data_IF_316903054567
#
_entry.id   IF_316903054567
#
_cell.length_a   1.000
_cell.length_b   1.000
_cell.length_c   1.000
_cell.angle_alpha   90.00
_cell.angle_beta   90.00
_cell.angle_gamma   90.00
#
_symmetry.space_group_name_H-M   'P 1'
#
loop_
_entity.id
_entity.type
_entity.pdbx_description
1 polymer ?
#
# COMPACT_ATOMS: atom_id res chain seq x y z
N UNK A 1 18.84 -9.58 9.86
CA UNK A 1 19.52 -9.02 8.46
C UNK A 1 18.83 -9.51 7.10
N UNK A 2 19.78 -10.57 7.06
CA UNK A 2 19.51 -11.57 5.31
C UNK A 2 18.19 -11.50 5.28
N UNK A 3 17.51 -12.26 6.08
CA UNK A 3 15.76 -12.90 5.85
C UNK A 3 15.41 -11.12 5.48
N UNK A 4 15.21 -10.42 6.14
CA UNK A 4 14.60 -9.06 6.44
C UNK A 4 15.14 -7.88 5.13
N UNK A 5 16.43 -8.16 4.61
CA UNK A 5 16.47 -8.01 2.85
C UNK A 5 15.92 -8.24 1.93
N UNK A 6 15.22 -9.59 2.32
CA UNK A 6 14.65 -10.66 1.17
C UNK A 6 13.25 -10.69 1.29
N UNK A 7 12.81 -10.21 2.79
CA UNK A 7 11.50 -9.75 3.18
C UNK A 7 11.36 -8.57 2.44
N UNK A 8 12.03 -7.29 2.67
CA UNK A 8 11.71 -6.14 2.41
C UNK A 8 11.57 -6.04 1.12
N UNK A 9 12.68 -7.01 0.26
CA UNK A 9 12.19 -6.78 -1.42
C UNK A 9 11.24 -7.42 -1.57
N UNK A 10 10.71 -8.70 -1.12
CA UNK A 10 9.42 -9.17 -1.52
C UNK A 10 8.15 -8.32 -0.87
N UNK A 11 8.50 -7.56 -0.41
CA UNK A 11 7.31 -6.84 0.64
C UNK A 11 7.13 -5.57 -0.72
N UNK A 12 8.09 -5.53 -1.02
CA UNK A 12 8.19 -3.96 -1.96
C UNK A 12 7.58 -4.41 -3.43
N UNK A 13 7.65 -5.60 -3.72
CA UNK A 13 7.94 -6.02 -5.38
C UNK A 13 6.13 -6.76 -5.44
N UNK A 14 6.24 -7.53 -4.09
CA UNK A 14 4.67 -8.26 -3.84
C UNK A 14 3.14 -7.33 -3.74
N UNK A 15 3.27 -5.71 -3.22
CA UNK A 15 2.17 -4.99 -2.84
C UNK A 15 2.25 -4.81 -4.83
N UNK A 16 3.01 -4.21 -5.75
CA UNK A 16 3.10 -3.67 -7.05
C UNK A 16 1.85 -4.84 -7.78
N UNK A 17 1.49 -6.21 -7.35
CA UNK A 17 0.73 -7.25 -7.96
C UNK A 17 -0.33 -7.25 -7.71
N UNK A 18 -0.72 -7.14 -5.95
CA UNK A 18 -1.54 -7.86 -4.77
C UNK A 18 -2.64 -6.55 -5.01
N UNK A 19 -1.74 -4.95 -4.82
CA UNK A 19 -2.61 -3.93 -4.49
C UNK A 19 -2.37 -3.33 -6.34
N UNK A 20 -1.70 -2.55 -6.56
CA UNK A 20 -1.44 -1.91 -8.46
C UNK A 20 -2.33 -3.30 -9.39
N UNK A 21 -1.79 -3.81 -9.80
CA UNK A 21 -2.16 -4.61 -10.57
C UNK A 21 -3.66 -5.04 -10.72
N UNK A 22 -3.89 -5.81 -9.19
CA UNK A 22 -5.27 -6.06 -9.01
C UNK A 22 -6.37 -5.21 -9.44
N UNK A 23 -5.89 -3.75 -8.13
CA UNK A 23 -7.24 -2.89 -8.31
C UNK A 23 -7.22 -2.42 -9.84
N UNK A 24 -6.31 -1.55 -10.17
CA UNK A 24 -6.69 -1.42 -11.25
C UNK A 24 -7.72 -2.40 -12.62
N UNK A 25 -6.81 -3.40 -12.81
CA UNK A 25 -7.51 -4.80 -13.68
C UNK A 25 -9.30 -4.42 -12.97
N UNK A 26 -9.27 -4.35 -11.95
CA UNK A 26 -10.67 -4.59 -11.76
C UNK A 26 -11.65 -3.12 -11.93
N UNK A 27 -11.17 -1.97 -11.61
CA UNK A 27 -11.32 -0.59 -12.20
C UNK A 27 -11.60 -0.66 -13.48
N UNK A 28 -10.74 -0.69 -14.19
CA UNK A 28 -10.45 -0.72 -15.45
C UNK A 28 -11.75 -1.40 -16.12
N UNK A 29 -11.96 -2.56 -15.94
CA UNK A 29 -13.67 -3.38 -16.44
C UNK A 29 -14.46 -2.85 -15.70
N UNK A 30 -14.42 -1.93 -14.49
CA UNK A 30 -16.05 -1.30 -14.09
C UNK A 30 -16.05 0.09 -14.93
N UNK A 31 -15.00 1.18 -15.29
CA UNK A 31 -15.04 1.80 -15.85
C UNK A 31 -15.64 1.10 -17.49
N UNK A 32 -15.17 0.29 -18.31
CA UNK A 32 -16.05 -0.19 -19.34
C UNK A 32 -17.34 -0.59 -19.62
N UNK A 33 -17.67 -0.92 -18.21
CA UNK A 33 -18.61 -1.95 -18.37
C UNK A 33 -20.08 -0.86 -17.48
N UNK A 34 -19.46 0.16 -16.43
CA UNK A 34 -20.67 0.76 -15.77
C UNK A 34 -20.68 2.08 -16.08
N UNK A 35 -22.02 2.76 -15.88
CA UNK A 35 -22.10 4.30 -16.00
C UNK A 35 -21.63 4.83 -14.90
N UNK A 36 -20.89 6.22 -15.19
CA UNK A 36 -20.42 7.30 -14.25
C UNK A 36 -21.66 7.69 -13.21
N UNK A 37 -22.86 7.35 -13.21
CA UNK A 37 -23.90 7.55 -12.22
C UNK A 37 -24.15 6.17 -11.43
N UNK A 38 -23.58 4.96 -11.66
CA UNK A 38 -23.94 4.04 -11.25
C UNK A 38 -23.06 3.71 -9.83
N UNK A 39 -24.06 3.57 -8.83
CA UNK A 39 -23.67 3.90 -7.13
C UNK A 39 -22.17 2.82 -7.30
N UNK A 40 -21.70 1.63 -7.58
CA UNK A 40 -20.93 0.84 -7.57
C UNK A 40 -19.67 1.90 -8.04
N UNK A 41 -19.84 2.12 -9.32
CA UNK A 41 -18.81 3.19 -9.65
C UNK A 41 -18.30 4.62 -8.92
N UNK A 42 -19.06 4.91 -8.78
CA UNK A 42 -18.98 6.15 -7.70
C UNK A 42 -18.41 6.18 -6.49
N UNK A 43 -18.11 4.73 -5.97
CA UNK A 43 -17.40 4.02 -4.67
C UNK A 43 -15.80 4.02 -5.38
N UNK A 44 -16.07 2.83 -6.51
CA UNK A 44 -14.69 2.58 -6.88
C UNK A 44 -13.78 4.14 -7.60
N UNK A 45 -14.50 4.89 -8.17
CA UNK A 45 -13.66 6.25 -8.44
C UNK A 45 -13.23 7.12 -7.12
N UNK A 46 -14.04 7.12 -6.22
CA UNK A 46 -13.49 7.42 -4.86
C UNK A 46 -12.41 6.72 -4.40
N UNK A 47 -12.12 5.15 -4.35
CA UNK A 47 -11.29 4.51 -3.94
C UNK A 47 -9.99 4.41 -4.76
N UNK A 48 -10.21 4.55 -6.05
CA UNK A 48 -9.20 4.95 -7.21
C UNK A 48 -8.53 6.24 -7.01
N UNK A 49 -8.97 7.05 -6.16
CA UNK A 49 -7.89 8.40 -6.24
C UNK A 49 -6.18 8.46 -6.76
N UNK A 50 -6.22 8.53 -7.71
CA UNK A 50 -4.79 8.88 -8.30
C UNK A 50 -4.29 7.18 -8.64
N UNK A 51 -5.16 6.27 -8.75
CA UNK A 51 -4.46 4.75 -8.78
C UNK A 51 -4.01 4.54 -9.90
N UNK A 52 -4.09 5.11 -11.17
CA UNK A 52 -3.80 4.97 -12.11
C UNK A 52 -2.28 5.72 -12.43
N UNK A 53 -1.79 6.43 -11.54
CA UNK A 53 -0.62 7.13 -11.55
C UNK A 53 0.81 6.44 -11.31
N UNK A 54 0.41 5.51 -10.55
CA UNK A 54 1.33 4.58 -10.06
C UNK A 54 1.94 4.02 -11.31
N UNK A 55 1.45 3.42 -12.32
CA UNK A 55 1.90 2.86 -13.65
C UNK A 55 3.19 3.85 -14.32
N UNK A 56 3.00 4.87 -14.24
CA UNK A 56 3.95 6.49 -14.82
C UNK A 56 4.76 6.13 -13.75
N UNK A 57 4.42 6.31 -12.55
CA UNK A 57 5.77 6.74 -11.41
C UNK A 57 6.50 5.03 -11.22
N UNK A 58 6.13 3.99 -11.26
CA UNK A 58 6.61 3.08 -10.80
C UNK A 58 7.81 2.93 -12.15
N UNK A 59 7.25 2.51 -12.94
CA UNK A 59 7.64 1.80 -14.11
C UNK A 59 8.81 2.72 -15.05
N UNK A 60 8.67 4.14 -14.94
CA UNK A 60 9.21 5.16 -15.15
C UNK A 60 10.08 6.14 -14.30
N UNK A 61 10.32 5.57 -13.35
CA UNK A 61 10.60 6.56 -12.20
C UNK A 61 11.63 5.99 -11.22
N UNK A 62 11.07 5.04 -10.67
CA UNK A 62 11.40 4.05 -9.92
C UNK A 62 12.38 2.43 -9.99
N UNK A 63 11.67 1.67 -11.25
CA UNK A 63 12.42 0.41 -12.18
C UNK A 63 13.16 1.53 -13.02
N UNK A 64 14.59 1.19 -12.82
CA UNK A 64 15.46 1.02 -13.84
C UNK A 64 16.22 -0.04 -14.52
N UNK A 65 15.96 -0.17 -15.73
CA UNK A 65 16.92 -1.56 -16.63
C UNK A 65 18.43 -1.25 -16.13
N UNK A 66 18.60 -0.17 -16.09
CA UNK A 66 20.16 0.01 -16.24
C UNK A 66 20.37 1.32 -15.17
N UNK A 67 21.78 1.75 -14.67
CA UNK A 67 21.43 3.34 -14.18
C UNK A 67 22.35 4.14 -15.30
N UNK A 68 21.41 4.06 -16.86
CA UNK A 68 22.00 4.73 -17.89
C UNK A 68 20.58 5.30 -18.23
N UNK A 69 19.15 5.17 -17.58
CA UNK A 69 18.11 5.34 -17.89
C UNK A 69 17.23 5.01 -18.75
N UNK A 70 17.42 3.45 -19.23
CA UNK A 70 16.17 2.61 -19.90
C UNK A 70 15.41 2.13 -18.95
N UNK A 71 14.09 2.71 -18.88
CA UNK A 71 12.76 2.30 -18.32
C UNK A 71 12.44 0.61 -18.42
N UNK A 72 11.47 0.12 -17.53
CA UNK A 72 11.09 -0.64 -17.68
C UNK A 72 9.81 -0.57 -19.03
N UNK A 73 9.04 0.42 -19.00
CA UNK A 73 8.08 0.13 -20.15
C UNK A 73 8.98 0.26 -21.73
N UNK A 74 10.28 0.67 -21.98
CA UNK A 74 10.77 1.17 -22.84
C UNK A 74 10.86 -0.72 -23.69
N UNK A 75 11.04 -1.76 -22.17
CA UNK A 75 11.41 -2.95 -22.82
C UNK A 75 9.83 -3.75 -22.85
N UNK A 76 8.29 -2.73 -22.63
CA UNK A 76 7.37 -3.56 -21.93
C UNK A 76 6.91 -4.19 -23.44
N UNK A 77 6.91 -3.22 -24.33
CA UNK A 77 6.32 -4.60 -26.05
C UNK A 77 7.28 -5.59 -26.24
N UNK A 78 8.33 -6.27 -26.02
CA UNK A 78 9.21 -7.26 -26.07
C UNK A 78 9.13 -8.15 -24.51
N UNK A 79 9.37 -7.74 -23.59
CA UNK A 79 9.92 -8.64 -22.75
C UNK A 79 8.46 -8.84 -21.50
N UNK A 80 7.45 -7.52 -21.31
CA UNK A 80 6.83 -7.41 -20.54
C UNK A 80 5.52 -7.47 -20.87
N UNK A 81 4.90 -7.78 -21.76
CA UNK A 81 3.79 -8.35 -22.28
C UNK A 81 3.38 -9.10 -20.79
N UNK A 82 2.70 -8.88 -20.13
CA UNK A 82 1.63 -10.06 -18.98
C UNK A 82 0.68 -10.39 -20.04
N UNK A 83 0.97 -11.61 -19.76
CA UNK A 83 -0.25 -12.56 -20.39
C UNK A 83 -1.90 -12.48 -19.82
N UNK A 84 -2.87 -12.19 -20.70
CA UNK A 84 -3.95 -11.52 -19.97
C UNK A 84 -4.25 -12.79 -19.15
N UNK A 85 -5.38 -12.63 -18.45
CA UNK A 85 -5.57 -14.32 -17.39
C UNK A 85 -4.54 -14.87 -17.02
N UNK A 86 -2.74 -13.97 -16.54
CA UNK A 86 -2.43 -14.85 -15.52
C UNK A 86 -2.39 -14.62 -14.37
N UNK A 87 -3.81 -14.41 -13.98
CA UNK A 87 -4.37 -14.37 -12.25
C UNK A 87 -5.56 -15.40 -12.60
N UNK A 88 -5.49 -16.61 -11.96
CA UNK A 88 -6.64 -17.27 -11.74
C UNK A 88 -8.10 -16.46 -11.05
N UNK A 89 -8.55 -16.28 -11.71
CA UNK A 89 -9.93 -15.33 -11.74
C UNK A 89 -10.86 -16.00 -11.04
N UNK A 90 -10.92 -16.43 -9.42
CA UNK A 90 -11.97 -16.94 -8.40
C UNK A 90 -12.96 -16.58 -8.25
N UNK A 91 -13.47 -15.17 -9.09
CA UNK A 91 -14.61 -14.76 -8.55
C UNK A 91 -16.02 -15.64 -9.12
N UNK A 92 -16.42 -15.69 -7.72
CA UNK A 92 -17.29 -16.19 -7.89
C UNK A 92 -18.94 -16.31 -8.60
N UNK A 93 -20.30 -16.67 -9.02
CA UNK A 93 -21.10 -16.20 -9.88
C UNK A 93 -21.44 -15.43 -8.73
N UNK A 94 -22.64 -14.31 -9.45
CA UNK A 94 -22.92 -12.74 -8.75
C UNK A 94 -24.08 -13.21 -7.95
N UNK A 95 -23.73 -13.11 -7.11
CA UNK A 95 -25.09 -12.76 -6.27
C UNK A 95 -24.82 -11.20 -5.10
N UNK A 96 -25.51 -10.71 -4.57
CA UNK A 96 -25.48 -9.70 -3.74
C UNK A 96 -24.42 -9.70 -2.36
N UNK A 97 -23.98 -11.04 -1.95
CA UNK A 97 -22.70 -11.15 -0.91
C UNK A 97 -21.39 -10.94 -1.59
N UNK A 98 -21.39 -11.89 -3.08
CA UNK A 98 -20.12 -11.84 -3.70
C UNK A 98 -19.95 -10.14 -3.86
N UNK A 99 -21.23 -9.25 -4.76
CA UNK A 99 -20.61 -7.61 -4.87
C UNK A 99 -20.22 -7.50 -3.78
N UNK A 100 -20.66 -7.50 -1.89
CA UNK A 100 -20.41 -6.90 -1.04
C UNK A 100 -18.76 -7.29 -0.73
N UNK A 101 -18.41 -8.83 -1.16
CA UNK A 101 -16.88 -8.82 -0.14
C UNK A 101 -16.18 -8.98 -1.63
N UNK A 102 -16.11 -8.46 -2.28
CA UNK A 102 -15.74 -7.73 -3.96
C UNK A 102 -15.55 -6.45 -3.52
N UNK A 103 -16.61 -5.72 -2.90
CA UNK A 103 -16.32 -3.90 -2.96
C UNK A 103 -15.60 -4.18 -1.31
N UNK A 104 -15.86 -4.79 -0.28
CA UNK A 104 -14.97 -4.62 0.45
C UNK A 104 -13.63 -4.93 0.23
N UNK A 105 -13.38 -6.07 -0.28
CA UNK A 105 -11.73 -6.60 -0.51
C UNK A 105 -11.33 -5.56 -1.12
N UNK A 106 -12.28 -4.94 -2.21
CA UNK A 106 -11.66 -3.62 -3.43
C UNK A 106 -10.72 -2.71 -2.46
N UNK A 107 -11.61 -2.44 -1.23
CA UNK A 107 -11.65 -1.32 -0.28
C UNK A 107 -10.58 -1.15 0.42
N UNK A 108 -10.79 -2.93 0.95
CA UNK A 108 -9.19 -3.73 2.20
C UNK A 108 -8.08 -3.02 1.02
N UNK A 109 -7.85 -3.99 0.29
CA UNK A 109 -6.79 -3.64 -0.65
C UNK A 109 -5.91 -2.67 -0.75
N UNK A 110 -6.61 -1.21 -1.58
CA UNK A 110 -6.15 -0.25 -2.04
C UNK A 110 -6.40 0.47 -0.70
N UNK A 111 -6.62 0.51 0.61
CA UNK A 111 -6.35 1.12 2.04
C UNK A 111 -5.13 0.04 2.66
N UNK A 112 -5.56 -0.57 3.19
CA UNK A 112 -4.95 -1.67 4.13
C UNK A 112 -3.92 -2.33 4.01
N UNK A 113 -3.98 -2.82 2.66
CA UNK A 113 -2.90 -4.08 1.92
C UNK A 113 -1.90 -3.25 1.71
N UNK A 114 -2.45 -2.10 0.80
CA UNK A 114 -1.52 -1.26 0.17
C UNK A 114 -0.41 -0.52 0.98
N UNK A 115 -1.07 0.42 2.73
CA UNK A 115 -0.46 1.24 3.64
C UNK A 115 0.00 0.09 4.12
N UNK A 116 -0.07 -0.90 4.75
CA UNK A 116 0.63 -2.62 5.43
C UNK A 116 1.82 -3.19 4.47
N UNK A 117 1.85 -2.59 3.39
CA UNK A 117 3.48 -3.00 2.29
C UNK A 117 4.22 -2.19 1.93
N UNK A 118 3.54 -1.15 1.60
CA UNK A 118 4.14 0.50 1.46
C UNK A 118 3.36 1.44 2.09
N UNK A 119 3.47 2.86 1.52
CA UNK A 119 2.93 3.87 2.09
C UNK A 119 4.23 4.13 3.28
N UNK A 120 3.49 4.62 4.40
CA UNK A 120 4.03 4.64 5.72
C UNK A 120 4.64 3.85 6.02
N UNK A 121 4.34 2.21 5.52
CA UNK A 121 5.22 0.90 6.69
C UNK A 121 6.71 1.04 6.32
N UNK A 122 7.06 1.07 5.41
CA UNK A 122 8.56 1.06 5.44
C UNK A 122 9.61 1.99 6.54
N UNK A 123 8.62 3.18 5.94
CA UNK A 123 9.69 4.03 6.71
C UNK A 123 9.04 4.07 8.52
N UNK A 124 7.80 3.41 9.00
CA UNK A 124 7.44 3.64 10.60
C UNK A 124 7.84 2.13 10.88
N UNK A 125 8.50 0.82 9.85
CA UNK A 125 8.84 -0.32 10.45
C UNK A 125 9.63 -1.41 9.56
N UNK A 126 9.21 -1.52 8.44
CA UNK A 126 9.94 -2.40 7.60
C UNK A 126 11.37 -1.83 6.99
N UNK A 127 11.80 -0.98 7.13
CA UNK A 127 12.88 0.18 6.80
C UNK A 127 13.97 0.11 7.75
N UNK A 128 13.70 0.35 9.38
CA UNK A 128 14.56 0.21 10.11
C UNK A 128 15.65 -0.28 10.36
N UNK A 129 16.99 0.46 9.91
CA UNK A 129 18.14 0.15 10.18
C UNK A 129 18.71 -0.19 11.29
N UNK A 130 19.49 -1.60 11.71
CA UNK A 130 19.80 -1.94 11.14
C UNK A 130 19.87 -3.22 10.93
N UNK A 131 18.19 -3.32 11.73
CA UNK A 131 17.86 -4.76 10.98
C UNK A 131 17.11 -5.13 9.29
N UNK A 132 16.40 -3.95 8.81
CA UNK A 132 16.30 -4.18 7.67
C UNK A 132 17.43 -3.13 6.55
N UNK A 133 17.66 -3.92 5.34
CA UNK A 133 18.49 -3.39 4.53
C UNK A 133 17.82 -3.38 3.46
N UNK A 134 18.23 -2.78 2.13
CA UNK A 134 17.67 -2.70 0.84
C UNK A 134 18.85 -3.80 0.41
N UNK A 135 20.04 -3.70 0.69
CA UNK A 135 21.24 -4.56 -0.08
C UNK A 135 22.11 -5.45 1.26
N UNK A 136 22.73 -6.11 0.58
CA UNK A 136 23.96 -6.86 1.36
C UNK A 136 25.46 -6.13 0.89
N UNK A 137 25.65 -5.16 1.77
CA UNK A 137 27.30 -4.66 1.10
C UNK A 137 28.62 -5.50 1.21
N UNK A 138 28.52 -6.67 1.13
CA UNK A 138 29.74 -8.04 1.26
C UNK A 138 28.86 -9.39 0.58
N UNK A 139 29.87 -10.27 0.55
CA UNK A 139 29.35 -11.10 0.01
C UNK A 139 28.62 -12.20 0.50
N UNK A 140 27.88 -13.15 0.97
CA UNK A 140 27.33 -13.79 1.72
C UNK A 140 28.03 -14.49 2.75
N UNK A 141 28.23 -14.92 3.65
CA UNK A 141 28.79 -16.12 5.12
C UNK A 141 29.01 -17.08 4.68
N UNK A 142 30.27 -17.80 4.02
CA UNK A 142 30.10 -19.69 3.99
C UNK A 142 30.44 -20.12 5.45
N UNK A 143 30.71 -19.09 6.62
CA UNK A 143 31.12 -20.09 7.60
C UNK A 143 30.13 -19.35 8.75
N UNK A 144 30.42 -19.92 10.09
CA UNK A 144 29.85 -19.38 11.34
C UNK A 144 31.29 -18.83 12.29
N UNK A 145 30.27 -17.62 13.05
CA UNK A 145 31.17 -17.32 13.67
C UNK A 145 31.65 -15.93 13.97
N UNK A 146 31.13 -15.32 13.01
CA UNK A 146 31.44 -13.54 12.90
C UNK A 146 31.23 -12.96 13.57
N UNK A 147 31.79 -12.01 13.97
CA UNK A 147 31.31 -11.07 14.80
C UNK A 147 31.75 -9.80 14.88
N UNK A 148 31.55 -9.42 13.40
CA UNK A 148 32.04 -8.08 12.60
C UNK A 148 30.83 -8.05 11.72
N UNK A 149 29.83 -7.27 12.16
CA UNK A 149 29.33 -7.17 10.47
C UNK A 149 28.50 -6.05 9.75
N UNK A 150 29.34 -4.90 10.32
CA UNK A 150 29.20 -3.59 9.92
C UNK A 150 30.09 -4.04 8.07
N UNK A 151 30.48 -4.69 7.93
CA UNK A 151 30.69 -4.86 6.89
C UNK A 151 29.17 -5.51 5.37
N UNK A 152 28.48 -6.10 5.84
CA UNK A 152 26.92 -6.59 5.50
C UNK A 152 26.49 -5.09 5.66
N UNK A 153 26.17 -4.19 6.52
CA UNK A 153 25.51 -2.98 6.77
C UNK A 153 25.31 -1.95 5.42
N UNK A 154 24.46 -1.07 5.29
CA UNK A 154 24.62 -0.08 4.54
C UNK A 154 25.80 1.06 5.42
N UNK A 155 26.45 1.32 4.20
CA UNK A 155 27.66 2.64 4.35
C UNK A 155 26.84 3.83 4.92
N UNK A 156 27.63 4.59 5.97
CA UNK A 156 26.99 5.66 7.04
C UNK A 156 26.26 6.62 5.78
N UNK A 157 27.43 6.99 5.14
CA UNK A 157 26.64 7.79 3.76
C UNK A 157 25.80 7.41 3.14
N UNK A 158 25.26 6.47 3.11
CA UNK A 158 24.69 5.32 2.04
C UNK A 158 22.80 5.53 2.96
N UNK A 159 23.16 5.38 3.76
CA UNK A 159 22.21 4.97 5.29
C UNK A 159 21.27 6.84 4.96
N UNK A 160 21.56 7.42 4.98
CA UNK A 160 21.36 8.82 4.64
C UNK A 160 20.10 8.93 3.51
N UNK A 161 20.83 8.60 2.63
CA UNK A 161 19.79 8.52 1.54
C UNK A 161 18.93 7.50 1.20
N UNK A 162 19.51 6.44 2.09
CA UNK A 162 18.44 4.97 1.91
C UNK A 162 17.58 5.81 2.85
N UNK A 163 17.14 5.98 4.29
CA UNK A 163 16.01 6.45 4.56
C UNK A 163 15.33 7.33 4.12
N UNK A 164 15.83 8.69 3.85
CA UNK A 164 15.50 9.47 3.05
C UNK A 164 14.76 9.11 1.53
N UNK A 165 14.79 8.37 0.84
CA UNK A 165 14.34 7.44 -0.21
C UNK A 165 12.78 6.88 0.34
N UNK A 166 13.25 6.01 1.63
CA UNK A 166 11.98 5.46 2.03
C UNK A 166 11.02 6.63 2.58
N UNK A 167 11.52 7.74 2.80
CA UNK A 167 10.46 8.79 3.39
C UNK A 167 9.67 9.52 2.66
N UNK A 168 9.86 8.94 1.03
CA UNK A 168 9.46 9.74 0.05
C UNK A 168 8.19 8.78 -0.07
N UNK A 169 8.41 7.74 -0.02
CA UNK A 169 6.71 6.97 -0.02
C UNK A 169 6.07 7.17 1.34
N UNK A 170 6.28 8.08 2.37
CA UNK A 170 5.08 8.25 3.24
C UNK A 170 4.62 10.29 2.54
N UNK A 171 3.47 10.32 3.59
CA UNK A 171 2.10 11.34 3.18
C UNK A 171 1.48 11.54 3.92
N UNK A 172 2.81 12.20 5.24
CA UNK A 172 1.86 13.25 6.38
C UNK A 172 1.29 14.45 6.13
N UNK A 173 1.30 14.13 4.86
CA UNK A 173 -0.12 15.89 4.83
C UNK A 173 -1.80 15.54 4.51
N UNK A 174 -1.66 14.29 4.05
CA UNK A 174 -3.25 13.30 3.81
C UNK A 174 -4.20 13.71 5.11
N UNK A 175 -3.65 13.58 6.11
CA UNK A 175 -5.24 14.30 7.04
C UNK A 175 -5.17 15.95 7.04
N UNK A 176 -4.67 16.58 6.38
CA UNK A 176 -5.35 18.00 5.95
C UNK A 176 -6.10 18.16 4.92
N UNK A 177 -5.72 16.92 4.10
CA UNK A 177 -6.58 16.95 2.76
C UNK A 177 -7.56 16.63 2.76
N UNK A 178 -8.00 15.76 3.91
CA UNK A 178 -9.47 14.72 3.24
C UNK A 178 -8.99 13.52 3.18
N UNK A 179 -8.19 12.73 3.34
CA UNK A 179 -7.42 11.75 2.08
C UNK A 179 -7.22 10.64 3.07
N UNK A 180 -7.58 10.28 4.60
CA UNK A 180 -7.39 9.13 5.09
C UNK A 180 -8.56 8.59 5.39
N UNK A 181 -8.05 7.44 5.65
CA UNK A 181 -9.30 6.40 6.04
C UNK A 181 -10.66 6.58 6.37
N UNK A 182 -10.67 7.77 7.66
CA UNK A 182 -11.39 7.98 8.43
C UNK A 182 -12.50 8.84 7.42
N UNK A 183 -12.31 9.58 6.71
CA UNK A 183 -12.59 9.94 5.43
C UNK A 183 -13.02 9.24 3.97
N UNK A 184 -13.14 8.29 4.00
CA UNK A 184 -13.52 7.99 3.17
C UNK A 184 -14.99 8.04 2.72
N UNK A 185 -16.22 8.00 3.56
CA UNK A 185 -17.46 8.42 3.41
C UNK A 185 -17.85 10.24 3.42
N UNK A 186 -16.69 10.76 4.00
CA UNK A 186 -17.24 12.00 4.38
C UNK A 186 -16.83 13.32 2.62
N UNK A 187 -16.99 12.73 1.77
CA UNK A 187 -17.28 13.45 0.59
C UNK A 187 -18.87 14.24 0.52
N UNK A 188 -19.38 15.47 1.05
CA UNK A 188 -20.54 15.83 0.89
C UNK A 188 -21.12 15.64 -0.23
N UNK A 189 -20.61 16.07 -1.30
CA UNK A 189 -20.83 16.09 -3.07
C UNK A 189 -21.13 14.09 -3.00
N UNK A 190 -20.28 13.64 -2.91
CA UNK A 190 -20.61 11.99 -3.22
C UNK A 190 -21.69 12.00 -2.59
N UNK A 191 -21.92 11.81 -1.46
CA UNK A 191 -22.90 11.43 -0.61
C UNK A 191 -24.29 12.05 -1.16
N UNK A 192 -24.50 13.20 -1.71
CA UNK A 192 -25.36 13.83 -2.10
C UNK A 192 -26.17 12.76 -3.50
N UNK A 193 -25.46 11.85 -3.86
CA UNK A 193 -25.80 10.70 -5.03
C UNK A 193 -26.20 9.45 -4.20
N UNK A 194 -26.03 9.60 -3.42
CA UNK A 194 -26.49 7.96 -2.52
C UNK A 194 -28.06 8.55 -1.63
N UNK A 195 -28.92 7.33 -1.54
CA UNK A 195 -30.08 7.74 -0.49
C UNK A 195 -29.78 7.59 0.79
N UNK A 196 -31.14 8.00 1.93
CA UNK A 196 -30.66 8.41 3.03
C UNK A 196 -29.75 7.61 3.63
N UNK A 197 -30.17 6.10 3.75
CA UNK A 197 -29.75 5.35 4.58
C UNK A 197 -28.10 4.83 4.21
N UNK A 198 -27.54 4.89 2.94
CA UNK A 198 -26.46 4.63 3.03
C UNK A 198 -25.83 5.85 3.69
N UNK A 199 -26.02 7.49 3.75
CA UNK A 199 -25.54 8.38 4.12
C UNK A 199 -24.93 8.01 5.58
N UNK A 200 -26.46 7.76 6.32
CA UNK A 200 -26.32 6.76 7.49
C UNK A 200 -25.04 5.80 7.70
N UNK A 201 -25.26 5.10 7.15
CA UNK A 201 -24.50 3.88 7.20
C UNK A 201 -22.89 4.44 6.87
N UNK A 202 -22.78 5.43 5.60
CA UNK A 202 -21.48 6.26 5.55
C UNK A 202 -21.10 7.17 7.11
N UNK A 203 -22.12 7.69 7.72
CA UNK A 203 -21.78 8.33 9.02
C UNK A 203 -21.38 7.32 10.17
N UNK A 204 -21.41 6.14 10.54
CA UNK A 204 -21.15 4.90 11.00
C UNK A 204 -20.10 4.53 11.05
N UNK A 205 -19.81 4.13 9.50
CA UNK A 205 -18.20 4.10 9.22
C UNK A 205 -17.29 4.99 9.02
N UNK A 206 -17.61 6.37 9.37
CA UNK A 206 -16.28 7.21 9.38
C UNK A 206 -16.08 7.34 11.39
N UNK A 207 -17.36 7.22 12.05
CA UNK A 207 -17.51 7.57 13.54
C UNK A 207 -16.75 5.65 14.02
N UNK A 208 -16.45 4.60 13.47
CA UNK A 208 -15.76 3.07 13.93
C UNK A 208 -14.44 3.64 13.33
N UNK A 209 -14.07 4.18 11.88
CA UNK A 209 -12.47 4.64 11.74
C UNK A 209 -11.93 5.48 12.81
N UNK A 210 -12.88 6.36 13.25
CA UNK A 210 -12.06 7.10 14.17
C UNK A 210 -12.11 6.65 15.70
N UNK A 211 -13.00 5.68 16.09
CA UNK A 211 -13.00 5.22 17.56
C UNK A 211 -11.24 4.07 17.07
N UNK A 212 -11.42 3.20 15.87
CA UNK A 212 -10.17 2.39 16.01
C UNK A 212 -8.70 3.43 16.14
N UNK A 213 -9.00 4.52 15.23
CA UNK A 213 -7.72 5.26 15.17
C UNK A 213 -7.39 5.84 16.43
N UNK A 214 -8.24 6.17 17.48
CA UNK A 214 -8.20 6.59 18.79
C UNK A 214 -7.33 5.09 19.51
N UNK A 215 -7.82 4.04 19.35
CA UNK A 215 -7.38 2.55 20.19
C UNK A 215 -5.82 2.57 19.27
N UNK A 216 -5.72 2.83 18.31
CA UNK A 216 -4.57 2.55 17.54
C UNK A 216 -3.17 3.57 17.97
N UNK A 217 -3.55 5.20 18.43
CA UNK A 217 -2.76 5.81 18.59
C UNK A 217 -3.06 5.95 19.92
N UNK A 218 -3.68 5.23 20.88
CA UNK A 218 -3.28 4.95 22.57
C UNK A 218 -2.70 3.52 22.74
N UNK A 219 -2.34 2.69 21.95
CA UNK A 219 -1.29 1.93 22.00
C UNK A 219 -0.06 2.19 22.85
N UNK A 220 0.48 1.75 23.73
CA UNK A 220 2.06 1.90 24.52
C UNK A 220 2.14 0.46 25.19
N UNK A 221 3.16 0.46 25.62
CA UNK A 221 3.42 -1.19 26.35
C UNK A 221 2.80 -1.10 27.35
N UNK A 222 2.67 -2.72 27.68
CA UNK A 222 2.44 -3.06 28.76
C UNK A 222 3.40 -3.32 30.00
N UNK A 223 2.97 -3.48 31.27
CA UNK A 223 4.45 -3.51 32.54
C UNK A 223 4.99 -4.89 32.01
N UNK A 224 5.10 -5.50 31.11
CA UNK A 224 6.41 -6.49 30.40
C UNK A 224 6.52 -6.16 29.37
N UNK A 225 6.33 -5.05 28.44
CA UNK A 225 6.48 -4.95 26.92
C UNK A 225 6.14 -5.27 26.28
N UNK A 226 4.93 -6.58 26.63
CA UNK A 226 4.53 -7.64 25.97
C UNK A 226 3.31 -7.10 24.49
N UNK A 227 2.97 -8.09 23.82
CA UNK A 227 2.49 -8.27 22.44
C UNK A 227 3.71 -8.72 21.29
N UNK A 228 4.44 -7.24 21.25
CA UNK A 228 4.99 -6.98 20.54
C UNK A 228 6.41 -6.03 20.64
N UNK A 229 7.70 -5.89 21.17
CA UNK A 229 8.68 -5.61 20.82
C UNK A 229 8.83 -4.08 20.49
N UNK A 230 7.76 -3.42 19.88
CA UNK A 230 7.90 -2.08 19.24
C UNK A 230 6.04 -2.00 19.17
N UNK A 231 5.57 -0.71 18.99
CA UNK A 231 4.54 -0.11 19.18
C UNK A 231 3.93 -0.02 17.01
N UNK A 232 2.71 -0.21 17.01
CA UNK A 232 2.86 -0.81 15.85
C UNK A 232 1.31 0.09 15.17
N UNK A 233 1.83 1.30 14.56
CA UNK A 233 0.73 1.91 14.25
C UNK A 233 0.31 2.08 12.69
N UNK A 234 0.79 1.54 11.89
CA UNK A 234 0.98 1.83 10.42
C UNK A 234 -0.58 1.86 9.69
N UNK A 235 -1.47 0.83 10.57
CA UNK A 235 -2.77 0.51 10.23
C UNK A 235 -3.54 1.22 10.35
N UNK A 236 -3.53 2.64 11.16
CA UNK A 236 -4.23 3.48 12.06
C UNK A 236 -5.31 4.23 10.29
N UNK A 237 -6.37 4.06 10.79
CA UNK A 237 -7.29 4.83 9.58
C UNK A 237 -6.99 6.17 10.03
N UNK A 238 -6.74 6.70 10.59
CA UNK A 238 -6.26 8.37 11.24
C UNK A 238 -5.42 8.56 10.47
N UNK A 239 -4.80 7.81 9.71
CA UNK A 239 -3.34 8.28 9.20
C UNK A 239 -2.80 7.64 7.33
N UNK A 240 -3.15 6.52 7.68
CA UNK A 240 -3.22 5.56 6.30
C UNK A 240 -4.54 6.05 5.36
N UNK A 241 -4.03 5.93 4.44
CA UNK A 241 -4.90 6.95 3.08
C UNK A 241 -5.88 5.47 2.72
N UNK A 242 -7.12 6.33 2.20
CA UNK A 242 -8.48 5.61 1.53
C UNK A 242 -7.64 4.96 0.46
N UNK A 243 -6.61 5.43 -0.65
CA UNK A 243 -6.25 4.59 -1.52
C UNK A 243 -5.05 4.35 -1.75
N UNK A 244 -4.41 3.87 -2.44
CA UNK A 244 -3.38 3.81 -3.16
C UNK A 244 -2.17 5.10 -3.83
N UNK A 245 -1.71 5.47 -2.96
CA UNK A 245 -1.10 7.05 -3.24
C UNK A 245 0.18 6.84 -3.82
N UNK A 246 1.03 5.95 -3.24
CA UNK A 246 2.88 5.49 -3.93
C UNK A 246 2.94 4.34 -3.18
#
# INVERSE_FOLDING_TARGET
>A
MIFNVNDFFHAQTFHLVVTHDVFEAVHLAALRTLSEKHPVMIILERLMLQGFSSRVRHWDQLFYVNNIGDYVTNNWPTRGVYQGGYLGNDFQAPNEGCLRDVLTHFGFIVSVIHYGLNGGDPVGFKATLPFHLNAMYASLLTEKGVTDLLLFLVPAEYAVHYIVFIATFNRLFYWTLGCILEYVPLDELLLERFNKETRVVAADFGARMNGLSIEIRTRDFDEKGLGMPFIYRTSDPGYAPYFSAV
#
